data_IF_770059954229
#
_entry.id   IF_770059954229
#
_cell.length_a   1.000
_cell.length_b   1.000
_cell.length_c   1.000
_cell.angle_alpha   90.00
_cell.angle_beta   90.00
_cell.angle_gamma   90.00
#
_symmetry.space_group_name_H-M   'P 1'
#
loop_
_entity.id
_entity.type
_entity.pdbx_description
1 polymer ?
#
# COMPACT_ATOMS: atom_id res chain seq x y z
N UNK A 1 58.80 -12.37 26.34
CA UNK A 1 57.34 -12.70 26.24
C UNK A 1 56.11 -12.05 25.83
N UNK A 2 56.22 -11.21 25.77
CA UNK A 2 55.46 -10.19 24.92
C UNK A 2 54.53 -10.54 23.37
N UNK A 3 55.19 -11.18 22.91
CA UNK A 3 55.04 -11.74 21.60
C UNK A 3 53.86 -12.34 21.22
N UNK A 4 53.58 -13.36 22.11
CA UNK A 4 53.30 -14.32 21.70
C UNK A 4 52.11 -14.22 22.08
N UNK A 5 51.16 -13.23 23.04
CA UNK A 5 49.92 -13.15 23.35
C UNK A 5 49.07 -11.98 21.95
N UNK A 6 49.97 -11.60 21.18
CA UNK A 6 49.25 -10.17 20.57
C UNK A 6 48.94 -10.84 19.10
N UNK A 7 49.23 -11.76 18.72
CA UNK A 7 48.53 -12.93 17.59
C UNK A 7 47.17 -13.24 17.84
N UNK A 8 46.65 -13.81 19.37
CA UNK A 8 45.26 -14.13 19.80
C UNK A 8 44.75 -12.70 19.81
N UNK A 9 45.07 -11.73 20.38
CA UNK A 9 44.60 -10.72 20.18
C UNK A 9 44.45 -10.15 18.63
N UNK A 10 44.83 -9.93 17.77
CA UNK A 10 44.47 -9.59 16.59
C UNK A 10 43.40 -10.08 15.81
N UNK A 11 42.89 -11.60 15.99
CA UNK A 11 42.59 -12.82 15.47
C UNK A 11 41.52 -12.52 16.35
N UNK A 12 40.65 -11.90 17.84
CA UNK A 12 40.09 -11.65 18.09
C UNK A 12 39.53 -10.18 17.91
N UNK A 13 40.25 -9.23 17.85
CA UNK A 13 39.61 -7.83 17.19
C UNK A 13 39.30 -8.28 15.61
N UNK A 14 39.62 -9.06 14.82
CA UNK A 14 39.22 -9.06 13.51
C UNK A 14 37.58 -10.09 13.45
N UNK A 15 37.33 -10.88 14.34
CA UNK A 15 36.37 -11.54 14.30
C UNK A 15 34.97 -10.59 14.86
N UNK A 16 35.23 -9.74 15.71
CA UNK A 16 34.74 -8.75 16.06
C UNK A 16 33.87 -7.78 15.19
N UNK A 17 35.02 -7.14 14.39
CA UNK A 17 34.96 -6.53 12.89
C UNK A 17 33.78 -7.40 11.90
N UNK A 18 33.36 -8.52 11.96
CA UNK A 18 32.71 -8.99 10.83
C UNK A 18 31.12 -8.97 11.69
N UNK A 19 30.78 -8.87 12.38
CA UNK A 19 29.70 -8.34 13.33
C UNK A 19 28.69 -7.23 12.61
N UNK A 20 28.89 -6.33 11.91
CA UNK A 20 28.48 -4.96 11.95
C UNK A 20 28.25 -5.37 10.20
N UNK A 21 28.04 -6.26 9.41
CA UNK A 21 27.49 -6.28 8.06
C UNK A 21 25.92 -7.32 7.71
N UNK A 22 25.65 -6.99 8.99
CA UNK A 22 24.00 -7.83 9.31
C UNK A 22 23.22 -5.98 9.69
N UNK A 23 23.49 -5.39 8.86
CA UNK A 23 22.49 -4.14 9.46
C UNK A 23 21.23 -4.72 8.19
N UNK A 24 20.46 -5.00 9.56
CA UNK A 24 19.18 -5.38 9.33
C UNK A 24 18.86 -5.13 7.68
N UNK A 25 18.05 -5.63 7.22
CA UNK A 25 16.82 -5.61 6.10
C UNK A 25 15.46 -5.36 6.71
N UNK A 26 15.70 -3.64 7.44
CA UNK A 26 14.41 -3.08 7.39
C UNK A 26 13.55 -2.89 6.01
N UNK A 27 12.95 -3.91 7.03
CA UNK A 27 11.64 -4.00 5.65
C UNK A 27 10.81 -2.91 6.58
N UNK A 28 10.79 -1.74 5.76
CA UNK A 28 9.91 -0.47 5.77
C UNK A 28 8.61 -0.77 5.47
N UNK A 29 7.50 -0.59 6.39
CA UNK A 29 6.10 -1.07 5.94
C UNK A 29 5.43 0.66 5.95
N UNK A 30 4.73 1.09 4.85
CA UNK A 30 4.06 2.04 5.25
C UNK A 30 2.43 2.16 4.32
N UNK A 31 1.56 2.53 5.37
CA UNK A 31 0.40 3.03 4.51
C UNK A 31 0.06 3.79 3.40
N UNK A 32 -0.41 3.69 2.40
CA UNK A 32 -0.98 5.00 1.40
C UNK A 32 -2.59 5.08 1.52
N UNK A 33 -3.10 5.90 2.10
CA UNK A 33 -4.82 6.29 2.45
C UNK A 33 -5.29 7.22 1.84
N UNK A 34 -6.43 6.83 1.34
CA UNK A 34 -7.72 7.99 -0.01
C UNK A 34 -8.60 7.17 0.44
N UNK A 35 -9.94 8.60 0.73
CA UNK A 35 -11.33 8.07 0.29
C UNK A 35 -11.90 8.38 -1.21
N UNK A 36 -12.85 7.28 -1.43
CA UNK A 36 -13.19 7.28 -2.82
C UNK A 36 -14.86 7.54 -2.69
N UNK A 37 -15.37 8.25 -3.12
CA UNK A 37 -17.16 8.13 -3.43
C UNK A 37 -17.65 7.40 -3.96
N UNK A 38 -18.69 6.56 -3.56
CA UNK A 38 -19.58 5.66 -4.12
C UNK A 38 -20.94 6.56 -4.07
N UNK A 39 -21.74 7.02 -5.59
CA UNK A 39 -22.72 8.10 -5.53
C UNK A 39 -23.35 6.85 -5.44
N UNK A 40 -24.96 7.75 -4.79
CA UNK A 40 -26.11 6.50 -4.38
C UNK A 40 -26.99 6.28 -5.90
N UNK A 41 -26.52 7.28 -6.40
CA UNK A 41 -26.99 7.13 -8.65
C UNK A 41 -26.56 5.70 -8.75
N UNK A 42 -25.64 5.15 -8.49
CA UNK A 42 -25.41 4.11 -9.39
C UNK A 42 -25.92 3.02 -9.25
N UNK A 43 -26.40 2.75 -10.55
CA UNK A 43 -27.38 1.78 -10.88
C UNK A 43 -26.68 -0.13 -10.66
N UNK A 44 -27.04 -0.76 -10.66
CA UNK A 44 -27.22 -2.62 -10.39
C UNK A 44 -26.46 -2.88 -11.69
N UNK A 45 -26.03 -3.64 -11.69
CA UNK A 45 -25.19 -4.68 -12.70
C UNK A 45 -24.28 -3.73 -13.91
N UNK A 46 -24.00 -2.17 -13.24
CA UNK A 46 -23.21 -1.33 -14.07
C UNK A 46 -21.68 -1.25 -13.56
N UNK A 47 -21.06 -1.36 -14.34
CA UNK A 47 -19.39 -0.85 -13.42
C UNK A 47 -19.65 0.74 -13.45
N UNK A 48 -18.57 0.88 -12.58
CA UNK A 48 -18.28 2.62 -12.43
C UNK A 48 -16.58 2.61 -11.58
N UNK A 49 -16.73 4.00 -11.95
CA UNK A 49 -14.86 4.08 -11.22
C UNK A 49 -15.59 5.35 -10.58
N UNK A 50 -14.53 5.15 -9.17
CA UNK A 50 -14.26 6.46 -8.41
C UNK A 50 -12.71 6.68 -7.89
N UNK A 51 -12.61 8.02 -8.20
CA UNK A 51 -10.68 8.39 -8.71
C UNK A 51 -10.67 9.26 -7.23
N UNK A 52 -9.74 9.01 -6.87
CA UNK A 52 -8.83 9.75 -5.79
C UNK A 52 -7.56 9.97 -5.67
N UNK A 53 -6.63 11.48 -5.19
CA UNK A 53 -5.48 11.71 -5.11
C UNK A 53 -5.07 10.74 -3.89
N UNK A 54 -3.95 10.01 -3.84
CA UNK A 54 -3.39 9.46 -2.72
C UNK A 54 -1.81 10.44 -2.67
N UNK A 55 -1.87 11.09 -1.27
CA UNK A 55 -0.31 11.81 -0.74
C UNK A 55 0.32 10.51 -0.68
N UNK A 56 1.64 10.04 -1.80
CA UNK A 56 2.60 9.38 -1.52
C UNK A 56 3.57 9.92 -0.45
N UNK A 57 3.14 8.95 0.43
CA UNK A 57 3.80 9.08 1.91
C UNK A 57 3.55 10.42 2.82
N UNK A 58 2.76 9.20 3.92
CA UNK A 58 2.64 10.37 5.01
C UNK A 58 3.84 11.28 5.23
N UNK A 59 4.00 12.43 5.27
CA UNK A 59 4.99 13.09 5.72
C UNK A 59 5.63 12.69 6.76
N UNK A 60 5.45 11.41 7.50
CA UNK A 60 6.40 11.11 8.41
C UNK A 60 7.28 9.95 8.00
N UNK A 61 7.56 9.44 6.67
CA UNK A 61 8.21 9.30 5.76
C UNK A 61 9.35 10.08 5.92
N UNK A 62 9.07 11.38 5.42
CA UNK A 62 9.90 12.22 4.46
C UNK A 62 10.34 12.82 5.85
N UNK A 63 9.95 12.71 6.79
CA UNK A 63 10.32 13.33 8.59
C UNK A 63 11.82 12.44 9.11
N UNK A 64 11.51 11.28 8.91
CA UNK A 64 12.49 10.42 9.25
C UNK A 64 13.89 10.23 8.26
N UNK A 65 13.69 11.02 7.31
CA UNK A 65 14.49 11.43 6.80
C UNK A 65 15.04 10.12 5.20
N UNK A 66 13.91 9.37 5.64
CA UNK A 66 13.42 8.23 4.32
C UNK A 66 13.10 9.12 2.90
N UNK A 67 13.54 8.90 1.89
CA UNK A 67 12.70 9.45 0.49
C UNK A 67 12.55 8.59 -0.73
N UNK A 68 11.83 8.43 -1.55
CA UNK A 68 11.21 7.71 -2.71
C UNK A 68 12.78 6.69 -3.06
N UNK A 69 14.06 7.98 -3.08
CA UNK A 69 15.11 7.74 -3.90
C UNK A 69 15.93 6.26 -3.17
N UNK A 70 15.76 6.09 -2.05
CA UNK A 70 16.76 5.14 -0.81
C UNK A 70 16.02 3.95 -1.00
N UNK A 71 14.53 3.97 -1.38
CA UNK A 71 14.12 2.73 -1.48
C UNK A 71 14.15 1.97 -2.37
N UNK A 72 13.58 0.36 -2.97
CA UNK A 72 13.95 -0.32 -3.66
C UNK A 72 12.97 -1.50 -3.62
N UNK A 73 12.15 -2.16 -4.86
CA UNK A 73 11.50 -3.42 -4.62
C UNK A 73 10.09 -3.06 -3.90
N UNK A 74 9.46 -1.97 -4.02
CA UNK A 74 8.19 -1.48 -3.43
C UNK A 74 7.08 -2.35 -4.10
N UNK A 75 6.57 -2.83 -3.49
CA UNK A 75 5.36 -4.32 -3.27
C UNK A 75 3.82 -3.94 -2.40
N UNK A 76 2.55 -4.10 -2.84
CA UNK A 76 1.37 -3.74 -2.12
C UNK A 76 1.80 -5.36 -1.19
N UNK A 77 1.51 -5.15 -0.11
CA UNK A 77 0.83 -6.02 1.27
C UNK A 77 -0.37 -6.71 1.76
N UNK A 78 -0.85 -5.27 1.80
CA UNK A 78 -2.22 -5.29 2.15
C UNK A 78 -3.02 -4.26 1.71
N UNK A 79 -4.58 -4.49 1.62
CA UNK A 79 -5.63 -3.84 1.18
C UNK A 79 -6.60 -3.47 1.62
N UNK A 80 -7.18 -2.83 2.41
CA UNK A 80 -8.47 -2.75 3.19
C UNK A 80 -9.59 -1.53 2.75
N UNK A 81 -10.56 -1.34 2.71
CA UNK A 81 -11.56 -1.06 2.30
C UNK A 81 -12.58 -0.53 3.47
N UNK A 82 -13.11 0.28 3.89
CA UNK A 82 -13.55 0.67 5.21
C UNK A 82 -14.42 1.65 4.47
N UNK A 83 -16.27 1.74 5.07
CA UNK A 83 -17.13 2.85 4.94
C UNK A 83 -16.52 3.65 5.98
N UNK A 84 -16.91 4.95 5.91
CA UNK A 84 -16.14 5.58 7.13
C UNK A 84 -17.71 7.43 6.64
N UNK A 85 -18.32 7.12 5.67
CA UNK A 85 -19.75 8.54 5.81
C UNK A 85 -20.59 7.33 4.75
N UNK A 86 -21.88 6.46 4.71
CA UNK A 86 -22.23 6.36 6.71
C UNK A 86 -21.38 5.71 7.07
N UNK A 87 -20.94 5.80 7.95
CA UNK A 87 -19.93 4.64 8.81
C UNK A 87 -20.88 2.82 8.77
N UNK A 88 -21.38 2.84 8.73
CA UNK A 88 -22.22 1.34 8.60
C UNK A 88 -22.46 1.20 7.85
N UNK A 89 -22.47 1.95 6.36
CA UNK A 89 -22.56 1.16 5.46
C UNK A 89 -22.36 0.10 4.79
N UNK A 90 -22.67 -0.76 4.32
CA UNK A 90 -22.29 -2.33 4.17
C UNK A 90 -21.83 -2.45 3.27
N UNK A 91 -20.66 -2.55 2.86
CA UNK A 91 -19.81 -2.39 1.70
C UNK A 91 -20.13 -3.59 0.54
N UNK A 92 -21.05 -4.62 1.34
CA UNK A 92 -21.62 -5.91 0.71
C UNK A 92 -22.84 -5.20 -0.72
N UNK A 93 -23.37 -4.27 -0.44
CA UNK A 93 -23.87 -3.59 -1.65
C UNK A 93 -23.19 -3.57 -2.96
N UNK A 94 -22.02 -3.35 -2.65
CA UNK A 94 -20.67 -3.66 -3.96
C UNK A 94 -21.06 -5.42 -4.05
N UNK A 95 -20.71 -5.57 -5.43
CA UNK A 95 -20.61 -6.95 -6.33
C UNK A 95 -19.17 -7.20 -5.94
N UNK A 96 -18.14 -6.10 -6.81
CA UNK A 96 -17.02 -6.01 -6.65
C UNK A 96 -16.17 -4.80 -6.72
N UNK A 97 -14.88 -4.96 -6.79
CA UNK A 97 -14.17 -3.96 -6.27
C UNK A 97 -12.57 -4.07 -6.68
N UNK A 98 -11.74 -3.45 -7.57
CA UNK A 98 -10.66 -3.21 -8.59
C UNK A 98 -10.11 -1.96 -7.91
N UNK A 99 -8.72 -1.81 -7.20
CA UNK A 99 -8.18 -0.86 -7.28
C UNK A 99 -7.09 -0.61 -7.90
N UNK A 100 -6.67 -0.13 -8.90
CA UNK A 100 -5.55 1.03 -9.25
C UNK A 100 -4.83 1.76 -9.26
N UNK A 101 -3.40 1.98 -9.27
CA UNK A 101 -2.49 2.86 -8.96
C UNK A 101 -2.05 3.30 -10.54
N UNK A 102 -1.94 4.62 -10.60
CA UNK A 102 -1.20 5.16 -11.62
C UNK A 102 -0.32 6.42 -10.85
N UNK A 103 0.35 6.99 -11.46
CA UNK A 103 0.42 8.63 -11.78
C UNK A 103 -0.80 9.64 -11.80
N UNK A 104 -0.33 10.40 -11.68
CA UNK A 104 -1.46 11.72 -11.46
C UNK A 104 -1.95 11.76 -13.05
N UNK A 105 -1.49 11.45 -13.75
CA UNK A 105 -2.19 11.19 -15.73
C UNK A 105 -2.93 10.86 -15.63
N UNK A 106 -3.13 9.44 -15.09
CA UNK A 106 -3.70 8.16 -15.36
C UNK A 106 -3.08 7.17 -16.27
N UNK A 107 -1.88 7.44 -17.32
CA UNK A 107 -1.30 6.43 -18.05
C UNK A 107 -0.64 5.31 -16.63
N UNK A 108 -0.55 4.19 -17.27
CA UNK A 108 -0.05 2.90 -16.87
C UNK A 108 -0.40 2.11 -15.49
N UNK A 109 -1.98 2.22 -15.67
CA UNK A 109 -2.78 1.68 -14.48
C UNK A 109 -2.39 0.69 -14.16
N UNK A 110 -1.84 0.68 -12.60
CA UNK A 110 -1.14 -0.71 -12.31
C UNK A 110 -2.33 -1.55 -11.41
N UNK A 111 -2.93 -2.31 -11.41
CA UNK A 111 -3.88 -3.13 -10.61
C UNK A 111 -2.87 -3.79 -9.11
N UNK A 112 -3.67 -3.70 -8.36
CA UNK A 112 -2.74 -3.54 -7.09
C UNK A 112 -3.78 -4.54 -5.74
N UNK A 113 -4.75 -4.37 -5.90
CA UNK A 113 -6.22 -5.48 -5.00
C UNK A 113 -7.15 -5.50 -5.76
N UNK A 114 -8.24 -6.65 -5.44
CA UNK A 114 -9.42 -6.94 -6.15
C UNK A 114 -10.01 -7.57 -5.15
N UNK A 115 -11.43 -7.54 -5.24
CA UNK A 115 -12.41 -8.75 -4.62
C UNK A 115 -13.55 -9.03 -5.75
N UNK A 116 -13.74 -9.79 -6.53
CA UNK A 116 -14.79 -10.57 -7.45
C UNK A 116 -15.86 -11.10 -6.66
N UNK A 117 -15.91 -11.34 -6.09
CA UNK A 117 -16.84 -11.38 -5.01
C UNK A 117 -17.29 -10.70 -3.13
N UNK A 118 -17.62 -9.94 -3.60
CA UNK A 118 -17.88 -9.64 -1.85
C UNK A 118 -19.28 -10.00 -1.08
N UNK A 119 -18.87 -10.78 0.08
CA UNK A 119 -20.02 -11.50 0.51
C UNK A 119 -21.40 -10.15 0.61
N UNK A 120 -22.23 -10.50 0.28
CA UNK A 120 -23.26 -9.68 0.52
C UNK A 120 -23.85 -9.07 2.21
N UNK A 121 -23.15 -9.46 3.22
CA UNK A 121 -23.34 -8.75 4.79
C UNK A 121 -21.96 -8.71 5.38
N UNK A 122 -20.58 -8.80 4.23
CA UNK A 122 -19.62 -8.21 5.15
C UNK A 122 -19.42 -6.52 5.99
N UNK A 123 -20.42 -5.79 6.13
CA UNK A 123 -20.23 -5.03 7.00
C UNK A 123 -19.78 -4.11 6.17
N UNK A 124 -19.34 -3.13 7.18
CA UNK A 124 -18.53 -1.92 7.14
C UNK A 124 -16.83 -1.40 6.67
N UNK A 125 -16.55 -2.97 6.27
CA UNK A 125 -15.36 -3.17 5.97
C UNK A 125 -14.49 -5.23 5.53
N UNK A 126 -13.75 -4.41 4.25
CA UNK A 126 -13.64 -5.98 4.16
C UNK A 126 -11.62 -5.60 3.48
N UNK A 127 -11.24 -6.94 3.51
CA UNK A 127 -10.06 -7.01 2.85
C UNK A 127 -10.14 -7.74 1.32
N UNK A 128 -9.27 -6.85 0.84
CA UNK A 128 -8.92 -7.11 -0.38
C UNK A 128 -8.00 -8.06 -0.93
N UNK A 129 -8.02 -9.04 -2.35
CA UNK A 129 -6.62 -9.92 -2.45
C UNK A 129 -6.26 -8.76 -3.22
N UNK A 130 -4.95 -8.87 -2.47
CA UNK A 130 -3.65 -8.19 -2.87
C UNK A 130 -2.95 -8.49 -4.54
N UNK A 131 -2.65 -8.02 -5.35
CA UNK A 131 -1.87 -8.15 -6.67
C UNK A 131 -0.54 -7.31 -6.45
N UNK A 132 0.66 -8.48 -6.32
CA UNK A 132 1.90 -7.81 -5.87
C UNK A 132 2.88 -8.17 -6.84
N UNK A 133 2.43 -8.81 -8.24
CA UNK A 133 2.95 -9.00 -9.20
C UNK A 133 4.14 -8.31 -10.02
N UNK A 134 3.54 -6.29 -9.80
CA UNK A 134 3.94 -5.33 -10.06
C UNK A 134 5.37 -5.22 -8.92
N UNK A 135 6.44 -4.48 -9.36
CA UNK A 135 6.87 -3.32 -8.68
C UNK A 135 6.75 -1.92 -8.48
N UNK A 136 6.06 -0.91 -7.05
CA UNK A 136 5.67 0.37 -7.50
C UNK A 136 7.07 1.61 -7.44
N UNK A 137 8.26 0.84 -7.90
CA UNK A 137 9.25 1.65 -7.36
C UNK A 137 8.74 3.04 -8.13
N UNK A 138 8.30 3.01 -9.56
CA UNK A 138 8.94 4.43 -9.80
C UNK A 138 6.95 5.30 -9.63
N UNK A 139 6.08 4.68 -8.97
CA UNK A 139 5.04 5.14 -8.51
C UNK A 139 5.13 6.18 -7.20
N UNK A 140 5.58 5.34 -6.05
CA UNK A 140 5.72 5.77 -4.85
C UNK A 140 6.81 6.79 -4.86
N UNK A 141 7.92 7.35 -5.97
CA UNK A 141 8.61 8.44 -6.34
C UNK A 141 8.01 9.80 -6.37
N UNK A 142 6.82 9.82 -6.83
CA UNK A 142 5.61 10.78 -7.47
C UNK A 142 5.16 11.48 -6.08
N UNK A 143 4.81 12.56 -5.92
CA UNK A 143 4.68 13.38 -4.62
C UNK A 143 3.06 12.83 -4.72
N UNK A 144 2.37 12.65 -5.47
CA UNK A 144 0.89 12.34 -5.75
C UNK A 144 0.43 10.94 -6.66
N UNK A 145 0.08 9.92 -6.15
CA UNK A 145 -0.53 9.28 -6.37
C UNK A 145 -1.82 8.77 -7.13
N UNK A 146 -2.37 8.63 -7.80
CA UNK A 146 -3.43 8.84 -8.87
C UNK A 146 -4.33 7.16 -8.18
N UNK A 147 -5.29 7.34 -7.25
CA UNK A 147 -5.95 6.25 -7.24
C UNK A 147 -7.87 6.09 -7.44
N UNK A 148 -7.87 4.44 -8.72
CA UNK A 148 -8.68 4.35 -9.25
C UNK A 148 -9.10 3.27 -8.45
N UNK A 149 -10.36 3.37 -8.26
CA UNK A 149 -11.52 2.15 -7.38
C UNK A 149 -12.25 2.12 -8.52
N UNK A 150 -12.51 0.86 -9.28
CA UNK A 150 -13.31 0.28 -10.29
C UNK A 150 -14.23 -0.82 -9.37
N UNK A 151 -15.60 -0.29 -9.75
CA UNK A 151 -16.90 -1.32 -8.88
C UNK A 151 -18.11 -1.59 -9.57
N UNK A 152 -18.98 -2.86 -9.22
CA UNK A 152 -19.92 -3.31 -9.27
C UNK A 152 -21.34 -3.14 -8.25
N UNK A 153 -22.24 -2.52 -8.38
CA UNK A 153 -23.26 -2.63 -7.38
C UNK A 153 -24.18 -3.71 -7.82
N UNK A 154 -24.09 -3.97 -6.34
CA UNK A 154 -25.12 -5.82 -6.54
C UNK A 154 -26.31 -4.97 -5.76
N UNK A 155 -26.74 -4.10 -4.64
CA UNK A 155 -28.02 -3.77 -4.51
C UNK A 155 -27.66 -1.89 -4.47
N UNK A 156 -28.85 -1.28 -4.91
CA UNK A 156 -28.89 0.22 -4.85
C UNK A 156 -29.09 0.31 -3.31
N UNK A 157 -28.44 1.76 -3.04
CA UNK A 157 -28.71 2.26 -1.65
C UNK A 157 -29.14 3.96 -1.52
N UNK A 158 -29.46 4.30 -0.58
CA UNK A 158 -30.13 5.66 -0.81
C UNK A 158 -29.62 6.69 -0.37
N UNK A 159 -28.02 6.87 0.19
CA UNK A 159 -27.39 7.93 -0.14
C UNK A 159 -25.74 7.40 0.00
N UNK A 160 -24.82 9.24 -0.68
CA UNK A 160 -23.69 8.59 -1.51
C UNK A 160 -22.85 7.84 0.14
N UNK A 161 -21.98 7.12 -0.27
CA UNK A 161 -21.02 6.53 0.62
C UNK A 161 -19.52 6.67 0.15
N UNK A 162 -19.11 6.90 1.03
CA UNK A 162 -17.23 7.81 1.20
C UNK A 162 -16.63 6.22 1.97
N UNK A 163 -15.94 5.70 1.21
CA UNK A 163 -14.86 4.52 1.44
C UNK A 163 -13.90 4.71 1.89
N UNK A 164 -12.82 4.64 2.48
CA UNK A 164 -11.54 4.87 3.19
C UNK A 164 -11.00 3.94 2.02
N UNK A 165 -10.42 3.68 1.75
CA UNK A 165 -8.82 2.41 1.50
C UNK A 165 -7.66 2.91 2.06
N UNK A 166 -7.45 1.68 2.39
CA UNK A 166 -5.46 1.85 3.07
C UNK A 166 -4.83 0.54 2.32
N UNK A 167 -3.55 1.11 1.98
CA UNK A 167 -2.81 0.09 1.23
C UNK A 167 -1.55 -0.04 1.79
N UNK A 168 -1.27 -1.40 2.33
CA UNK A 168 -0.11 -1.24 2.73
C UNK A 168 0.88 -1.67 1.69
N UNK A 169 1.92 -0.53 2.18
CA UNK A 169 3.14 -1.01 0.94
C UNK A 169 4.70 -1.58 1.63
N UNK A 170 5.31 -2.38 1.22
CA UNK A 170 6.40 -2.81 1.54
C UNK A 170 7.80 -2.03 0.82
N UNK A 171 8.67 -1.98 1.35
CA UNK A 171 10.21 -1.50 0.41
C UNK A 171 11.13 -1.88 1.21
N UNK A 172 12.27 -2.02 0.55
CA UNK A 172 13.74 -2.15 1.01
C UNK A 172 14.53 -1.43 1.06
N UNK A 173 15.90 -0.75 1.50
CA UNK A 173 16.55 0.00 1.10
C UNK A 173 17.25 -0.38 -0.10
N UNK A 174 17.82 0.92 -1.05
CA UNK A 174 18.72 0.44 -2.16
C UNK A 174 20.44 0.22 -1.71
N UNK A 175 20.71 -0.56 -2.04
CA UNK A 175 22.41 -1.08 -1.93
C UNK A 175 22.61 0.33 -2.03
N UNK A 176 23.75 0.51 -1.19
CA UNK A 176 24.89 1.34 -1.38
C UNK A 176 26.32 0.83 -2.53
#
# INVERSE_FOLDING_TARGET
MMKRYLLPLVILCAAVSSCAMFQSIIKSSFPYTTTLAVPASSKTGNEYSAISMANSFDQNFSKSGNNGDRITLVRIISAKLTSTDPSDYNIGNLASVKIYLSKEDGKDEILVAQRDDIGANVGNNVVLDIDNSHMLDDLVQEQNIRVRMAYKVRKSFSSDASLHVVLGLAAYPKPQ
#
